data_IF_786409999796
#
_entry.id   IF_786409999796
#
_cell.length_a   1.000
_cell.length_b   1.000
_cell.length_c   1.000
_cell.angle_alpha   90.00
_cell.angle_beta   90.00
_cell.angle_gamma   90.00
#
_symmetry.space_group_name_H-M   'P 1'
#
loop_
_entity.id
_entity.type
_entity.pdbx_description
1 polymer ?
#
# COMPACT_ATOMS: atom_id res chain seq x y z
N UNK A 1 34.95 -14.26 6.97
CA UNK A 1 34.17 -13.53 5.60
C UNK A 1 32.63 -12.59 6.99
N UNK A 2 33.31 -11.55 7.19
CA UNK A 2 31.84 -10.82 7.70
C UNK A 2 31.02 -10.28 6.62
N UNK A 3 29.90 -10.98 6.49
CA UNK A 3 28.79 -10.64 5.22
C UNK A 3 28.39 -9.16 5.99
N UNK A 4 29.12 -7.92 4.41
CA UNK A 4 28.16 -7.13 4.53
C UNK A 4 26.86 -6.67 4.75
N UNK A 5 26.38 -6.49 5.94
CA UNK A 5 25.12 -6.08 5.95
C UNK A 5 24.85 -4.92 4.94
N UNK A 6 23.86 -5.44 3.75
CA UNK A 6 23.72 -5.12 2.61
C UNK A 6 22.57 -3.60 3.27
N UNK A 7 23.24 -2.55 2.91
CA UNK A 7 22.32 -1.13 3.68
C UNK A 7 21.28 -1.14 2.58
N UNK A 8 20.35 -1.00 3.14
CA UNK A 8 18.54 -0.52 2.82
C UNK A 8 18.82 0.77 1.64
N UNK A 9 18.65 0.10 0.50
CA UNK A 9 17.86 0.93 -0.75
C UNK A 9 17.94 2.13 -0.30
N UNK A 10 16.66 2.24 0.80
CA UNK A 10 15.57 3.00 1.10
C UNK A 10 16.87 4.31 1.85
N UNK A 11 17.56 3.59 2.40
CA UNK A 11 18.43 4.77 3.57
C UNK A 11 19.48 4.98 3.00
N UNK A 12 20.37 4.41 1.85
CA UNK A 12 21.36 4.51 1.60
C UNK A 12 21.25 5.50 0.31
N UNK A 13 20.35 6.16 -0.51
CA UNK A 13 19.83 6.39 -1.30
C UNK A 13 20.61 8.13 -1.41
N UNK A 14 21.24 8.58 -2.70
CA UNK A 14 22.20 9.92 -2.28
C UNK A 14 21.21 10.84 -2.73
N UNK A 15 20.38 10.47 -3.45
CA UNK A 15 19.59 11.81 -3.98
C UNK A 15 17.91 11.90 -3.25
N UNK A 16 17.89 11.24 -2.09
CA UNK A 16 16.71 11.29 -1.32
C UNK A 16 16.78 12.34 -0.55
N UNK A 17 16.49 13.63 -0.10
CA UNK A 17 16.89 14.34 1.56
C UNK A 17 16.17 13.17 2.69
N UNK A 18 16.80 13.88 3.64
CA UNK A 18 16.34 13.35 5.01
C UNK A 18 14.38 13.50 5.17
N UNK A 19 13.89 14.32 5.24
CA UNK A 19 12.39 14.71 5.17
C UNK A 19 11.77 13.65 4.46
N UNK A 20 12.26 13.62 3.09
CA UNK A 20 11.21 12.60 1.92
C UNK A 20 11.59 10.85 2.81
N UNK A 21 12.90 10.52 2.91
CA UNK A 21 13.41 9.54 2.82
C UNK A 21 12.59 9.16 4.63
N UNK A 22 12.32 10.08 5.67
CA UNK A 22 11.21 9.88 6.89
C UNK A 22 9.72 9.17 6.50
N UNK A 23 9.78 10.68 5.61
CA UNK A 23 8.05 9.95 4.46
C UNK A 23 8.15 8.24 4.05
N UNK A 24 8.97 8.29 3.24
CA UNK A 24 8.92 6.96 2.33
C UNK A 24 9.60 5.82 3.33
N UNK A 25 9.82 6.03 4.52
CA UNK A 25 10.09 4.80 5.83
C UNK A 25 8.94 5.11 6.41
N UNK A 26 7.93 6.09 6.91
CA UNK A 26 6.85 5.50 6.95
C UNK A 26 5.56 5.11 6.60
N UNK A 27 5.87 5.51 4.99
CA UNK A 27 4.70 4.44 4.10
C UNK A 27 5.10 3.36 3.68
N UNK A 28 6.47 2.96 3.75
CA UNK A 28 7.13 1.34 3.96
C UNK A 28 6.92 0.69 5.35
N UNK A 29 6.39 1.35 6.10
CA UNK A 29 6.60 0.98 7.54
C UNK A 29 4.99 0.50 7.28
N UNK A 30 4.02 0.82 6.91
CA UNK A 30 2.37 0.65 6.94
C UNK A 30 2.19 0.18 5.79
N UNK A 31 2.91 -0.40 5.14
CA UNK A 31 2.12 -0.79 3.53
C UNK A 31 1.52 -2.04 3.19
N UNK A 32 2.35 -2.74 3.90
CA UNK A 32 1.84 -4.28 4.27
C UNK A 32 0.45 -4.37 4.38
N UNK A 33 -0.41 -3.82 5.08
CA UNK A 33 -1.89 -3.49 5.18
C UNK A 33 -2.54 -3.44 3.43
N UNK A 34 -1.63 -1.97 2.96
CA UNK A 34 -2.17 -1.89 1.51
C UNK A 34 -1.69 -2.93 0.65
N UNK A 35 -1.17 -3.56 0.43
CA UNK A 35 -0.40 -4.89 -0.50
C UNK A 35 -1.58 -5.97 0.06
N UNK A 36 -2.42 -6.24 1.17
CA UNK A 36 -2.80 -7.31 1.23
C UNK A 36 -4.69 -6.68 1.28
N UNK A 37 -4.65 -5.31 1.32
CA UNK A 37 -5.71 -5.13 0.75
C UNK A 37 -5.87 -5.06 -0.80
N UNK A 38 -5.11 -4.47 -1.52
CA UNK A 38 -4.95 -4.54 -2.89
C UNK A 38 -4.62 -5.59 -3.40
N UNK A 39 -4.77 -7.11 -2.88
CA UNK A 39 -4.19 -8.20 -3.16
C UNK A 39 -3.08 -8.53 -4.64
N UNK A 40 -2.11 -7.52 -3.90
CA UNK A 40 -1.23 -7.21 -5.16
C UNK A 40 0.20 -7.11 -4.32
N UNK A 41 0.90 -7.27 -5.21
CA UNK A 41 2.35 -7.07 -4.96
C UNK A 41 2.98 -5.46 -4.92
N UNK A 42 3.44 -4.83 -3.98
CA UNK A 42 3.69 -3.13 -4.24
C UNK A 42 5.58 -3.33 -4.19
N UNK A 43 5.88 -2.28 -4.71
CA UNK A 43 7.07 -1.77 -5.58
C UNK A 43 7.72 -0.24 -5.24
N UNK A 44 7.91 0.16 -4.71
CA UNK A 44 8.80 1.50 -4.57
C UNK A 44 9.81 1.85 -5.50
N UNK A 45 9.61 2.87 -6.00
CA UNK A 45 10.52 2.93 -7.36
C UNK A 45 10.65 4.28 -7.08
N UNK A 46 12.28 4.61 -6.90
CA UNK A 46 12.95 6.08 -7.33
C UNK A 46 13.44 6.01 -8.07
N UNK A 47 13.84 7.69 -9.15
CA UNK A 47 14.63 7.70 -10.04
C UNK A 47 16.33 6.97 -9.55
N UNK A 48 17.21 6.51 -10.58
CA UNK A 48 18.37 6.04 -9.63
C UNK A 48 19.24 7.35 -9.65
N UNK A 49 20.37 6.97 -8.80
CA UNK A 49 21.11 8.18 -9.02
C UNK A 49 21.50 8.98 -9.40
N UNK A 50 21.98 10.64 -9.21
CA UNK A 50 22.10 11.36 -10.56
C UNK A 50 23.52 11.12 -11.33
N UNK A 51 24.92 10.39 -10.79
CA UNK A 51 25.83 9.65 -11.01
C UNK A 51 25.64 8.65 -11.87
N UNK A 52 24.59 7.99 -12.40
CA UNK A 52 24.51 6.92 -12.91
C UNK A 52 23.66 7.05 -14.10
N UNK A 53 24.89 7.31 -14.82
CA UNK A 53 24.79 8.06 -16.72
C UNK A 53 23.58 7.18 -17.25
N UNK A 54 23.30 5.63 -16.82
CA UNK A 54 21.98 4.90 -17.74
C UNK A 54 20.79 5.38 -17.32
N UNK A 55 20.71 6.08 -16.16
CA UNK A 55 19.14 6.99 -15.38
C UNK A 55 18.55 5.45 -15.69
N UNK A 56 16.79 6.17 -15.02
CA UNK A 56 16.02 5.17 -15.17
C UNK A 56 15.45 5.60 -13.55
N UNK A 57 14.72 4.11 -12.96
CA UNK A 57 14.13 3.87 -12.04
C UNK A 57 14.63 2.32 -11.48
N UNK A 58 15.09 2.82 -9.69
CA UNK A 58 15.60 1.75 -9.19
C UNK A 58 14.24 1.51 -8.36
N UNK A 59 14.20 0.12 -7.54
CA UNK A 59 13.48 -0.80 -6.76
C UNK A 59 13.82 -0.17 -5.52
N UNK A 60 13.57 0.32 -4.44
CA UNK A 60 14.09 0.84 -3.49
C UNK A 60 12.93 -0.09 -1.59
N UNK A 61 12.02 -0.34 -2.37
CA UNK A 61 11.34 -1.12 -1.47
C UNK A 61 10.46 -2.35 -2.10
N UNK A 62 10.23 -3.16 -1.69
CA UNK A 62 9.24 -4.45 -1.85
C UNK A 62 8.40 -4.63 -1.00
N UNK A 63 7.03 -4.83 -1.31
CA UNK A 63 6.15 -6.07 -0.20
C UNK A 63 5.38 -6.77 -1.01
N UNK A 64 5.19 -8.11 -0.85
CA UNK A 64 4.24 -9.18 -0.49
C UNK A 64 2.85 -9.64 0.11
N UNK A 65 1.89 -9.21 -0.65
CA UNK A 65 0.51 -9.84 0.19
C UNK A 65 0.89 -11.42 0.61
N UNK A 66 0.19 -11.25 1.59
CA UNK A 66 -0.23 -12.70 2.69
C UNK A 66 -1.73 -13.11 2.45
N UNK A 67 -2.30 -11.74 1.41
CA UNK A 67 -3.75 -12.42 0.96
C UNK A 67 -3.93 -12.98 -0.62
N UNK A 68 -3.08 -12.68 -0.97
CA UNK A 68 -3.15 -13.37 -2.74
C UNK A 68 -1.82 -13.76 -2.85
N UNK A 69 -1.43 -14.87 -3.91
CA UNK A 69 -0.52 -15.17 -4.57
C UNK A 69 0.58 -14.04 -4.74
N UNK A 70 1.90 -14.21 -4.51
CA UNK A 70 2.99 -13.57 -4.72
C UNK A 70 3.52 -13.77 -6.28
N UNK A 71 3.73 -12.70 -6.86
CA UNK A 71 4.07 -12.74 -8.48
C UNK A 71 5.53 -12.45 -8.49
N UNK A 72 6.37 -12.03 -7.92
CA UNK A 72 7.83 -11.96 -7.36
C UNK A 72 8.69 -13.08 -6.06
N UNK A 73 8.71 -13.73 -7.71
CA UNK A 73 9.31 -14.97 -6.60
C UNK A 73 10.30 -14.86 -5.90
N UNK A 74 11.37 -13.77 -6.52
CA UNK A 74 12.26 -13.23 -6.00
C UNK A 74 12.52 -11.91 -5.34
N UNK A 75 13.31 -11.15 -4.73
CA UNK A 75 13.72 -9.87 -3.73
C UNK A 75 14.04 -8.71 -5.45
N UNK A 76 13.48 -7.93 -5.36
CA UNK A 76 14.15 -7.35 -6.77
C UNK A 76 14.50 -6.03 -6.49
N UNK A 77 14.40 -5.38 -4.78
CA UNK A 77 14.73 -4.23 -4.06
C UNK A 77 16.45 -4.07 -4.40
N UNK A 78 16.89 -2.73 -5.01
CA UNK A 78 18.25 -2.56 -5.64
C UNK A 78 18.05 -2.77 -7.07
N UNK A 79 17.22 -3.35 -8.01
CA UNK A 79 17.20 -3.56 -9.39
C UNK A 79 16.64 -2.51 -9.71
N UNK A 80 16.71 -2.47 -10.90
CA UNK A 80 16.54 -1.32 -12.22
C UNK A 80 15.41 -1.86 -12.40
N UNK A 81 14.01 -0.97 -13.10
CA UNK A 81 12.70 -1.19 -13.86
C UNK A 81 12.72 -1.32 -14.79
N UNK A 82 13.07 -2.42 -15.70
CA UNK A 82 12.96 -2.88 -16.88
C UNK A 82 12.07 -1.93 -18.08
N UNK A 83 12.71 -1.72 -18.99
CA UNK A 83 12.57 -0.93 -20.47
C UNK A 83 10.97 -0.42 -20.27
N UNK A 84 9.96 -1.54 -20.23
CA UNK A 84 8.67 -2.02 -20.26
C UNK A 84 8.12 -1.10 -19.30
N UNK A 85 8.49 -1.30 -17.77
CA UNK A 85 7.90 -0.90 -16.67
C UNK A 85 8.33 0.64 -16.37
N UNK A 86 9.87 0.86 -17.32
CA UNK A 86 10.19 2.00 -16.81
C UNK A 86 9.71 3.15 -17.60
N UNK A 87 8.56 2.63 -18.70
CA UNK A 87 8.52 4.10 -19.79
C UNK A 87 7.31 4.43 -18.47
N UNK A 88 6.42 3.55 -17.81
CA UNK A 88 5.20 3.63 -17.26
C UNK A 88 5.20 4.26 -15.91
N UNK A 89 6.64 3.86 -15.12
CA UNK A 89 7.32 4.47 -13.88
C UNK A 89 7.56 6.22 -14.33
N UNK A 90 8.56 6.14 -15.49
CA UNK A 90 8.16 7.53 -15.75
C UNK A 90 7.66 8.36 -15.64
N UNK A 91 6.12 7.89 -16.61
CA UNK A 91 5.03 9.32 -17.33
C UNK A 91 4.41 9.65 -15.98
N UNK A 92 4.44 8.22 -14.65
CA UNK A 92 3.36 8.85 -13.23
C UNK A 92 4.46 9.68 -12.81
N UNK A 93 5.89 9.44 -12.97
CA UNK A 93 6.38 10.43 -11.94
C UNK A 93 6.69 12.19 -12.43
N UNK A 94 6.66 12.15 -14.10
CA UNK A 94 6.77 13.18 -14.76
C UNK A 94 5.17 13.89 -14.59
N UNK A 95 4.49 13.20 -14.68
CA UNK A 95 2.56 13.24 -14.66
C UNK A 95 1.78 13.83 -13.28
N UNK A 96 2.91 13.25 -12.56
CA UNK A 96 2.30 13.27 -10.93
C UNK A 96 0.77 12.48 -10.77
N UNK A 97 -0.01 12.04 -11.70
CA UNK A 97 -1.06 11.15 -12.10
C UNK A 97 -0.72 9.86 -12.04
N UNK A 98 -2.25 8.84 -11.32
CA UNK A 98 -2.14 7.16 -11.43
C UNK A 98 -1.94 7.05 -13.11
N UNK A 99 -1.61 6.13 -13.47
CA UNK A 99 -1.11 5.06 -14.36
C UNK A 99 -2.43 4.30 -14.16
N UNK A 100 -3.40 4.59 -14.51
CA UNK A 100 -4.72 3.28 -15.12
C UNK A 100 -4.29 2.47 -15.80
N UNK A 101 -4.86 1.40 -16.32
CA UNK A 101 -4.43 0.21 -17.26
C UNK A 101 -3.48 0.52 -18.17
N UNK A 102 -1.82 0.76 -17.47
CA UNK A 102 -0.89 0.67 -17.75
C UNK A 102 -0.45 -0.74 -18.82
N UNK A 103 -0.29 -0.91 -19.60
CA UNK A 103 -1.25 -1.99 -20.13
C UNK A 103 -0.20 -3.42 -19.43
N UNK A 104 -0.14 -4.53 -19.93
CA UNK A 104 0.58 -5.71 -19.55
C UNK A 104 2.09 -5.58 -18.97
N UNK A 105 2.72 -5.83 -18.34
CA UNK A 105 4.13 -5.93 -18.47
C UNK A 105 4.28 -7.10 -18.45
N UNK A 106 4.76 -7.90 -19.22
CA UNK A 106 5.52 -8.75 -19.40
C UNK A 106 6.63 -9.43 -18.33
N UNK A 107 5.68 -10.58 -18.02
CA UNK A 107 6.38 -11.09 -16.35
C UNK A 107 6.99 -12.75 -16.60
N UNK A 108 7.59 -13.22 -16.32
CA UNK A 108 7.80 -14.57 -16.06
C UNK A 108 6.24 -15.43 -16.05
N UNK A 109 6.05 -16.22 -16.86
CA UNK A 109 4.38 -17.17 -16.64
C UNK A 109 3.51 -16.04 -17.18
N UNK A 110 3.53 -14.88 -17.63
CA UNK A 110 2.19 -14.29 -18.05
C UNK A 110 2.39 -12.66 -17.75
N UNK A 111 1.15 -11.81 -18.61
CA UNK A 111 1.05 -10.88 -18.51
C UNK A 111 0.64 -10.68 -17.18
N UNK A 112 0.83 -9.54 -16.88
CA UNK A 112 0.50 -8.75 -15.29
C UNK A 112 0.09 -7.65 -15.43
N UNK A 113 -1.30 -7.05 -14.91
CA UNK A 113 -1.54 -5.81 -14.55
C UNK A 113 -0.80 -5.55 -13.34
N UNK A 114 -0.40 -4.24 -13.92
CA UNK A 114 0.49 -3.42 -13.38
C UNK A 114 -0.38 -1.64 -13.22
N UNK A 115 -0.82 -1.24 -11.71
CA UNK A 115 -1.12 -0.07 -12.06
C UNK A 115 -0.44 0.76 -11.06
N UNK A 116 -0.67 2.46 -10.98
CA UNK A 116 0.90 3.07 -10.59
C UNK A 116 0.17 4.13 -10.02
N UNK A 117 0.68 5.12 -9.18
CA UNK A 117 -0.01 5.61 -8.21
C UNK A 117 1.96 6.70 -7.82
N UNK A 118 1.77 8.39 -8.07
CA UNK A 118 3.15 8.86 -7.29
C UNK A 118 2.89 8.58 -6.45
N UNK A 119 3.74 8.90 -5.28
CA UNK A 119 4.11 9.37 -3.77
C UNK A 119 4.58 10.93 -4.13
N UNK A 120 3.19 11.42 -3.41
CA UNK A 120 3.61 13.23 -3.29
C UNK A 120 3.61 13.16 -2.11
N UNK A 121 4.40 14.32 -1.39
CA UNK A 121 4.96 15.18 -0.88
C UNK A 121 5.23 16.43 -0.43
N UNK A 122 4.25 17.64 -0.04
CA UNK A 122 4.92 18.69 -0.59
C UNK A 122 4.70 19.74 -1.93
N UNK A 123 3.41 18.75 -2.25
CA UNK A 123 3.59 18.73 -3.95
C UNK A 123 4.46 18.53 -4.98
N UNK A 124 5.29 17.68 -4.42
CA UNK A 124 6.06 16.91 -5.54
C UNK A 124 5.89 15.75 -5.41
N UNK A 125 6.13 14.82 -6.58
CA UNK A 125 6.42 13.79 -6.53
C UNK A 125 7.62 13.23 -6.02
N UNK A 126 7.77 12.35 -4.87
CA UNK A 126 8.94 11.82 -4.43
C UNK A 126 9.57 10.20 -4.61
N UNK A 127 8.28 9.63 -5.39
CA UNK A 127 8.68 8.22 -5.41
C UNK A 127 7.46 7.65 -6.50
N UNK A 128 7.53 6.64 -6.94
CA UNK A 128 6.39 5.96 -7.63
C UNK A 128 5.78 4.54 -7.10
N UNK A 129 4.67 4.60 -6.76
CA UNK A 129 4.09 2.93 -6.13
C UNK A 129 3.70 2.13 -7.26
N UNK A 130 4.09 1.20 -7.85
CA UNK A 130 3.30 0.11 -8.43
C UNK A 130 2.89 -1.21 -8.01
N UNK A 131 1.16 -1.52 -8.06
CA UNK A 131 1.13 -2.94 -7.74
C UNK A 131 0.87 -3.82 -8.87
N UNK A 132 1.30 -5.11 -8.55
CA UNK A 132 1.22 -6.29 -9.95
C UNK A 132 0.24 -6.53 -8.93
N UNK A 133 -0.97 -7.38 -10.32
CA UNK A 133 -1.74 -8.06 -10.20
C UNK A 133 -2.24 -9.34 -11.10
N UNK A 134 -2.08 -10.67 -10.61
CA UNK A 134 -2.27 -11.57 -11.79
C UNK A 134 -3.88 -10.92 -11.97
N UNK A 135 -4.24 -10.64 -13.36
CA UNK A 135 -5.73 -10.43 -14.00
C UNK A 135 -6.27 -11.56 -14.05
N UNK A 136 -5.96 -12.77 -14.48
CA UNK A 136 -6.32 -14.53 -14.81
C UNK A 136 -6.51 -15.09 -13.74
N UNK A 137 -5.94 -14.73 -12.16
CA UNK A 137 -5.60 -15.22 -10.97
C UNK A 137 -6.51 -16.00 -10.56
N UNK A 138 -8.10 -15.00 -10.50
CA UNK A 138 -9.26 -15.15 -9.54
C UNK A 138 -10.34 -14.94 -10.66
N UNK A 139 -11.28 -15.76 -10.38
CA UNK A 139 -12.43 -15.60 -11.07
C UNK A 139 -13.41 -14.65 -10.44
N UNK A 140 -14.47 -14.22 -10.33
CA UNK A 140 -15.08 -13.03 -9.74
C UNK A 140 -14.83 -12.76 -8.32
N UNK A 141 -14.86 -11.47 -8.02
CA UNK A 141 -14.12 -10.74 -6.91
C UNK A 141 -15.02 -11.50 -5.91
N UNK A 142 -15.13 -11.84 -4.68
CA UNK A 142 -15.88 -11.79 -3.38
C UNK A 142 -16.28 -10.43 -3.03
N UNK A 143 -17.33 -10.10 -2.19
CA UNK A 143 -18.08 -8.67 -1.49
C UNK A 143 -16.39 -8.36 -0.77
N UNK A 144 -16.19 -8.87 -0.43
CA UNK A 144 -14.92 -8.85 0.99
C UNK A 144 -13.67 -8.31 -0.12
N UNK A 145 -13.79 -8.73 -1.14
CA UNK A 145 -12.52 -8.91 -1.87
C UNK A 145 -12.80 -7.31 -2.61
N UNK A 146 -13.55 -6.74 -2.85
CA UNK A 146 -13.95 -5.55 -3.42
C UNK A 146 -14.02 -4.20 -2.81
N UNK A 147 -14.65 -4.37 -1.40
CA UNK A 147 -14.01 -3.41 -0.25
C UNK A 147 -13.16 -3.51 0.52
N UNK A 148 -11.75 -4.90 0.09
CA UNK A 148 -10.18 -4.45 0.16
C UNK A 148 -9.78 -3.70 -0.97
N UNK A 149 -10.12 -3.84 -2.04
CA UNK A 149 -9.62 -3.05 -3.59
C UNK A 149 -9.66 -1.95 -3.49
N UNK A 150 -11.36 -1.62 -2.85
CA UNK A 150 -11.37 -0.25 -2.76
C UNK A 150 -11.03 0.75 -1.85
N UNK A 151 -10.69 -0.10 -0.35
CA UNK A 151 -9.88 0.63 0.63
C UNK A 151 -8.85 0.74 0.51
N UNK A 152 -7.77 0.04 -0.49
CA UNK A 152 -6.60 -0.08 -1.07
C UNK A 152 -6.57 1.31 -1.71
N UNK A 153 -7.33 1.09 -2.94
CA UNK A 153 -7.64 2.28 -3.71
C UNK A 153 -7.32 3.66 -3.46
N UNK A 154 -8.52 3.97 -2.13
CA UNK A 154 -8.49 4.89 -1.26
C UNK A 154 -7.13 6.01 -0.48
N UNK A 155 -6.97 4.57 -0.06
CA UNK A 155 -5.16 4.89 0.37
C UNK A 155 -4.10 4.83 -0.41
N UNK A 156 -4.07 4.69 -1.26
CA UNK A 156 -2.95 4.89 -2.29
C UNK A 156 -3.42 6.34 -2.80
N UNK A 157 -4.70 6.71 -3.62
CA UNK A 157 -5.22 8.49 -3.67
C UNK A 157 -5.00 8.99 -2.50
N UNK A 158 -4.79 8.61 -1.28
CA UNK A 158 -4.45 9.52 -0.20
C UNK A 158 -2.89 10.07 -0.14
N UNK A 159 -1.68 8.78 -0.48
CA UNK A 159 -1.21 8.83 -0.86
C UNK A 159 -0.50 9.87 -2.34
N UNK A 160 -1.13 9.85 -3.00
CA UNK A 160 -0.57 10.49 -4.39
C UNK A 160 -1.50 11.80 -4.21
N UNK A 161 -1.92 12.70 -3.14
CA UNK A 161 -2.63 13.78 -2.55
C UNK A 161 -1.34 14.15 -1.33
N UNK A 162 -0.65 13.58 -1.06
CA UNK A 162 0.46 13.98 0.33
C UNK A 162 -0.19 14.16 1.50
N UNK A 163 -1.38 13.36 1.41
CA UNK A 163 -2.32 13.29 2.98
C UNK A 163 -2.05 11.62 3.65
N UNK A 164 -1.44 10.90 3.11
CA UNK A 164 -0.59 9.58 3.98
C UNK A 164 0.62 9.08 3.34
N UNK A 165 1.25 8.44 4.01
CA UNK A 165 0.98 8.56 5.61
C UNK A 165 0.88 9.47 6.33
N UNK A 166 0.29 9.80 7.89
CA UNK A 166 0.13 10.85 8.56
C UNK A 166 1.28 11.46 8.93
N UNK A 167 1.23 12.90 8.82
CA UNK A 167 2.66 13.68 8.88
C UNK A 167 3.01 13.07 10.51
N UNK A 168 2.55 12.98 11.28
CA UNK A 168 2.82 12.87 13.10
C UNK A 168 1.57 11.95 13.52
N UNK A 169 1.90 10.56 14.19
CA UNK A 169 1.00 9.69 14.30
C UNK A 169 0.88 10.18 15.85
N UNK A 170 -0.41 10.54 16.90
CA UNK A 170 -0.62 10.67 18.11
C UNK A 170 0.59 9.79 18.93
N UNK A 171 1.58 9.96 19.47
CA UNK A 171 2.13 9.45 20.33
C UNK A 171 1.29 8.31 21.24
N UNK A 172 1.26 6.71 20.87
CA UNK A 172 0.66 6.49 22.34
C UNK A 172 -0.60 5.80 21.80
N UNK A 173 -1.20 6.14 20.45
CA UNK A 173 -2.71 5.28 20.14
C UNK A 173 -2.34 4.12 19.96
N UNK A 174 -1.04 3.42 19.20
CA UNK A 174 -0.67 1.92 18.31
C UNK A 174 0.86 1.60 19.06
N UNK A 175 0.34 1.56 20.50
CA UNK A 175 1.34 0.27 20.97
C UNK A 175 1.17 -0.98 20.84
N UNK A 176 0.35 -1.27 20.05
CA UNK A 176 0.17 -2.81 19.32
C UNK A 176 1.04 -3.28 18.01
N UNK A 177 1.42 -2.56 17.46
CA UNK A 177 2.45 -2.45 16.09
C UNK A 177 1.34 -1.54 14.78
N UNK A 178 2.05 -2.52 13.55
CA UNK A 178 1.08 -1.83 12.22
C UNK A 178 -0.18 -2.91 12.30
N UNK A 179 -1.21 -2.19 11.68
CA UNK A 179 -2.58 -2.80 11.50
C UNK A 179 -2.23 -3.52 10.62
N UNK A 180 -3.20 -4.79 10.39
CA UNK A 180 -3.16 -5.82 9.51
C UNK A 180 -4.66 -6.18 9.27
N UNK A 181 -5.16 -6.36 7.92
CA UNK A 181 -5.98 -6.84 7.05
C UNK A 181 -6.78 -7.89 8.05
N UNK A 182 -6.21 -9.06 9.01
CA UNK A 182 -6.32 -9.91 9.57
C UNK A 182 -7.11 -9.01 11.05
N UNK A 183 -6.65 -8.25 11.75
CA UNK A 183 -6.91 -7.36 12.55
C UNK A 183 -8.78 -7.27 12.45
N UNK A 184 -9.03 -7.08 11.33
CA UNK A 184 -10.33 -6.66 10.61
C UNK A 184 -10.32 -5.29 10.59
N UNK A 185 -11.44 -5.57 9.11
CA UNK A 185 -11.66 -4.13 8.73
C UNK A 185 -13.21 -3.66 8.49
N UNK A 186 -13.54 -2.14 9.08
CA UNK A 186 -14.66 -1.83 9.42
C UNK A 186 -14.52 -0.51 7.96
N UNK A 187 -15.52 -0.01 7.24
CA UNK A 187 -15.64 0.76 6.17
C UNK A 187 -16.55 2.00 7.40
N UNK A 188 -16.21 3.05 7.09
CA UNK A 188 -17.43 3.53 7.35
C UNK A 188 -17.70 5.28 6.13
N UNK A 189 -19.21 5.07 6.39
CA UNK A 189 -19.11 6.78 5.17
C UNK A 189 -18.87 7.70 6.02
N UNK A 190 -19.62 8.99 5.19
CA UNK A 190 -19.29 10.10 5.67
C UNK A 190 -19.74 10.57 6.73
N UNK A 191 -20.95 9.62 7.05
CA UNK A 191 -21.89 10.01 8.60
C UNK A 191 -21.42 9.32 9.67
N UNK A 192 -20.07 8.32 9.82
CA UNK A 192 -19.27 7.34 10.62
C UNK A 192 -20.50 6.30 10.43
N UNK A 193 -21.34 5.93 9.42
CA UNK A 193 -22.18 4.61 9.85
C UNK A 193 -21.47 3.89 8.71
N UNK A 194 -21.50 2.29 9.85
CA UNK A 194 -20.62 1.60 8.77
C UNK A 194 -21.22 0.89 7.83
N UNK A 195 -20.86 1.12 6.47
CA UNK A 195 -20.85 0.49 5.34
C UNK A 195 -20.68 -1.01 5.58
N UNK A 196 -19.95 -1.88 5.78
CA UNK A 196 -18.86 -2.63 5.43
C UNK A 196 -18.28 -3.11 6.80
N UNK A 197 -18.19 -4.70 7.15
CA UNK A 197 -17.25 -4.89 8.49
C UNK A 197 -16.89 -6.37 8.21
N UNK A 198 -15.75 -6.39 7.76
CA UNK A 198 -14.77 -7.91 7.37
C UNK A 198 -15.33 -8.56 9.00
N UNK A 199 -15.55 -9.74 8.24
CA UNK A 199 -15.69 -11.15 9.44
C UNK A 199 -14.89 -11.31 10.76
N UNK A 200 -13.25 -10.76 10.14
CA UNK A 200 -12.68 -10.23 11.61
C UNK A 200 -12.86 -9.45 12.57
N UNK A 201 -13.74 -8.19 11.94
CA UNK A 201 -13.74 -7.48 12.75
C UNK A 201 -14.62 -7.63 13.64
N UNK A 202 -15.97 -8.56 12.81
CA UNK A 202 -17.30 -8.91 13.38
C UNK A 202 -16.75 -9.96 14.99
N UNK A 203 -15.96 -10.53 14.54
CA UNK A 203 -15.11 -11.58 15.23
C UNK A 203 -14.49 -10.88 16.61
N UNK A 204 -13.62 -9.58 16.34
CA UNK A 204 -12.96 -8.77 17.23
C UNK A 204 -14.29 -8.01 18.04
N UNK A 205 -15.04 -7.16 17.69
CA UNK A 205 -16.15 -6.63 18.65
C UNK A 205 -17.00 -7.53 19.42
N UNK A 206 -17.37 -9.18 18.55
CA UNK A 206 -18.04 -9.90 19.76
C UNK A 206 -16.94 -10.29 20.56
N UNK A 207 -14.98 -10.43 20.75
CA UNK A 207 -14.71 -10.64 22.10
C UNK A 207 -15.06 -9.41 22.87
N UNK A 208 -15.28 -8.21 22.38
CA UNK A 208 -15.34 -7.20 23.04
C UNK A 208 -16.74 -7.06 23.86
N UNK A 209 -17.46 -7.85 23.99
CA UNK A 209 -18.82 -7.64 24.16
C UNK A 209 -19.99 -7.34 23.22
N UNK A 210 -19.62 -6.72 21.62
CA UNK A 210 -20.62 -5.88 21.22
C UNK A 210 -21.23 -7.25 19.98
N UNK A 211 -22.25 -7.90 20.66
CA UNK A 211 -22.83 -9.01 19.64
C UNK A 211 -24.23 -8.47 18.45
N UNK A 212 -24.42 -6.74 18.28
CA UNK A 212 -25.03 -6.23 17.71
C UNK A 212 -23.99 -6.22 16.05
N UNK A 213 -25.13 -6.02 14.55
CA UNK A 213 -24.56 -5.63 13.93
C UNK A 213 -24.49 -4.60 13.42
N UNK A 214 -23.13 -4.30 12.92
CA UNK A 214 -22.23 -2.88 13.27
C UNK A 214 -22.91 -1.96 11.91
N UNK A 215 -23.04 -2.68 10.80
CA UNK A 215 -23.26 -2.17 9.72
C UNK A 215 -24.62 -1.75 9.80
N UNK A 216 -25.15 -0.46 8.76
CA UNK A 216 -26.11 0.47 9.12
C UNK A 216 -26.67 1.26 9.86
N UNK A 217 -25.43 1.20 11.49
CA UNK A 217 -25.08 2.06 12.72
C UNK A 217 -23.92 2.92 12.23
N UNK A 218 -23.92 3.84 13.15
CA UNK A 218 -22.99 4.71 13.69
C UNK A 218 -21.96 3.95 14.72
N UNK A 219 -20.81 4.16 14.85
CA UNK A 219 -19.80 3.17 14.97
C UNK A 219 -19.65 3.74 16.66
N UNK A 220 -19.72 5.37 16.51
CA UNK A 220 -19.72 5.60 18.01
C UNK A 220 -20.90 5.00 18.94
N UNK A 221 -22.52 4.86 18.34
CA UNK A 221 -23.21 4.76 19.27
C UNK A 221 -23.53 3.18 19.53
N UNK A 222 -22.98 2.15 18.78
CA UNK A 222 -22.61 0.85 19.15
C UNK A 222 -21.94 0.69 20.28
N UNK A 223 -20.37 1.42 20.09
CA UNK A 223 -19.67 1.32 21.40
C UNK A 223 -19.92 1.96 22.18
N UNK A 224 -20.89 2.91 22.19
CA UNK A 224 -21.36 3.86 23.62
C UNK A 224 -22.46 2.63 24.55
N UNK A 225 -23.56 1.82 23.52
CA UNK A 225 -23.66 1.06 23.95
C UNK A 225 -23.68 -0.62 24.55
N UNK A 226 -22.31 -0.37 24.88
CA UNK A 226 -21.45 -1.34 25.70
C UNK A 226 -20.85 -0.96 26.60
N UNK A 227 -20.62 0.37 27.05
CA UNK A 227 -20.48 0.81 28.33
C UNK A 227 -21.36 1.15 29.30
N UNK A 228 -22.57 0.74 28.87
CA UNK A 228 -23.58 0.82 29.91
C UNK A 228 -24.46 -0.86 30.55
N UNK A 229 -23.58 -2.03 30.02
CA UNK A 229 -24.14 -3.20 30.37
C UNK A 229 -22.51 -3.90 31.49
#
# INVERSE_FOLDING_TARGET
MVSSLAQDPLTSHPDIGDEDRAWLQRLVGDWQLVADLALADLVLWCPVPRRDEAGGFVALAQVRPFTAPTLFHRDIVGSRARADLRAVVGQTWHGGERAEGAGPVEAPGGTLQVRLWPVVRAGRVIAVVSAHADPNGRPARSVIEENYSRTASTLLDMMQHGRWPAPEEPSGLWAGGTPRVGDGLVVLGPDSVAEFTSPNAVSALRRLGIASTLEGHRLTDVLASTDAA
#
